data_IF_917106572082
#
_entry.id   IF_917106572082
#
_cell.length_a   1.000
_cell.length_b   1.000
_cell.length_c   1.000
_cell.angle_alpha   90.00
_cell.angle_beta   90.00
_cell.angle_gamma   90.00
#
_symmetry.space_group_name_H-M   'P 1'
#
loop_
_entity.id
_entity.type
_entity.pdbx_description
1 polymer ?
#
# COMPACT_ATOMS: atom_id res chain seq x y z
N UNK A 1 -11.67 -34.39 -37.80
CA UNK A 1 -10.84 -33.18 -37.13
C UNK A 1 -9.70 -33.26 -37.34
N UNK A 2 -8.38 -32.01 -37.24
CA UNK A 2 -7.37 -31.92 -37.01
C UNK A 2 -7.24 -30.86 -37.92
N UNK A 3 -7.17 -29.53 -37.06
CA UNK A 3 -6.56 -28.29 -37.52
C UNK A 3 -5.36 -28.31 -37.27
N UNK A 4 -4.73 -28.52 -38.79
CA UNK A 4 -2.90 -28.24 -38.56
C UNK A 4 -2.60 -26.63 -38.40
N UNK A 5 -2.28 -26.49 -36.72
CA UNK A 5 -2.23 -25.18 -36.45
C UNK A 5 -0.39 -24.37 -37.16
N UNK A 6 -0.62 -23.75 -38.30
CA UNK A 6 0.67 -23.39 -38.50
C UNK A 6 1.37 -22.01 -38.00
N UNK A 7 2.78 -22.46 -37.05
CA UNK A 7 3.21 -21.35 -36.60
C UNK A 7 4.03 -20.81 -37.16
N UNK A 8 3.36 -19.05 -37.16
CA UNK A 8 4.23 -18.46 -37.78
C UNK A 8 5.91 -18.40 -37.19
N UNK A 9 6.92 -19.17 -38.25
CA UNK A 9 8.14 -18.33 -38.55
C UNK A 9 8.64 -17.19 -38.37
N UNK A 10 9.15 -16.81 -36.90
CA UNK A 10 9.74 -15.54 -36.92
C UNK A 10 11.24 -14.95 -38.14
N UNK A 11 10.49 -14.23 -38.77
CA UNK A 11 11.32 -14.07 -39.64
C UNK A 11 12.82 -13.24 -38.57
N UNK A 12 13.79 -13.68 -38.80
CA UNK A 12 14.78 -12.97 -37.87
C UNK A 12 15.14 -11.50 -38.69
N UNK A 13 15.16 -10.14 -38.01
CA UNK A 13 15.09 -8.93 -39.24
C UNK A 13 16.72 -8.95 -39.83
N UNK A 14 16.46 -8.82 -41.20
CA UNK A 14 17.92 -8.55 -42.10
C UNK A 14 19.06 -7.89 -41.13
N UNK A 15 20.47 -8.08 -41.06
CA UNK A 15 21.32 -7.56 -40.21
C UNK A 15 21.86 -6.56 -41.10
N UNK A 16 21.09 -6.29 -42.38
CA UNK A 16 21.80 -4.98 -42.57
C UNK A 16 20.94 -3.58 -42.56
N UNK A 17 20.27 -3.58 -41.09
CA UNK A 17 20.01 -2.32 -40.61
C UNK A 17 20.56 -1.34 -40.39
N UNK A 18 21.05 -0.66 -41.23
CA UNK A 18 21.80 0.82 -40.27
C UNK A 18 21.08 1.82 -39.36
N UNK A 19 20.78 1.36 -38.59
CA UNK A 19 20.68 2.50 -37.42
C UNK A 19 21.24 3.74 -37.31
N UNK A 20 21.81 4.18 -38.51
CA UNK A 20 22.35 5.42 -38.03
C UNK A 20 21.31 6.50 -38.03
N UNK A 21 21.31 7.37 -36.86
CA UNK A 21 20.56 8.63 -36.90
C UNK A 21 20.18 9.43 -37.98
N UNK A 22 19.08 9.19 -38.42
CA UNK A 22 19.22 9.73 -40.14
C UNK A 22 18.87 10.91 -40.04
N UNK A 23 18.95 11.60 -38.85
CA UNK A 23 19.15 13.18 -38.77
C UNK A 23 19.39 13.47 -37.10
N UNK A 24 20.92 14.25 -36.88
CA UNK A 24 21.11 14.35 -35.29
C UNK A 24 20.39 15.49 -34.96
N UNK A 25 19.70 16.15 -35.12
CA UNK A 25 19.25 17.50 -34.52
C UNK A 25 17.87 16.39 -34.19
N UNK A 26 17.26 15.57 -34.51
CA UNK A 26 16.04 15.01 -34.28
C UNK A 26 16.86 13.71 -32.70
N UNK A 27 17.59 13.20 -32.91
CA UNK A 27 18.53 12.91 -31.77
C UNK A 27 18.64 13.21 -30.55
N UNK A 28 19.08 14.70 -30.93
CA UNK A 28 19.56 15.75 -29.91
C UNK A 28 18.15 16.15 -29.07
N UNK A 29 16.95 16.21 -30.48
CA UNK A 29 16.04 17.00 -29.06
C UNK A 29 14.99 15.59 -28.82
N UNK A 30 15.15 14.65 -29.14
CA UNK A 30 14.57 13.04 -28.17
C UNK A 30 16.07 13.41 -26.67
N UNK A 31 16.82 13.34 -26.69
CA UNK A 31 17.93 13.58 -25.49
C UNK A 31 17.10 14.56 -24.84
N UNK A 32 17.03 16.04 -25.09
CA UNK A 32 17.04 16.56 -24.75
C UNK A 32 15.06 16.76 -24.00
N UNK A 33 14.03 16.08 -24.99
CA UNK A 33 12.97 16.09 -24.47
C UNK A 33 13.67 14.63 -23.07
N UNK A 34 14.20 13.69 -23.51
CA UNK A 34 13.96 12.56 -22.03
C UNK A 34 14.52 13.11 -20.83
N UNK A 35 15.63 14.20 -21.19
CA UNK A 35 16.56 14.81 -20.05
C UNK A 35 15.07 15.55 -19.14
N UNK A 36 14.87 16.13 -20.31
CA UNK A 36 13.07 17.20 -19.22
C UNK A 36 12.76 16.34 -18.17
N UNK A 37 12.33 15.06 -19.49
CA UNK A 37 11.34 14.16 -18.76
C UNK A 37 11.84 13.70 -17.16
N UNK A 38 13.04 13.17 -17.15
CA UNK A 38 13.70 12.52 -15.95
C UNK A 38 14.11 13.52 -14.69
N UNK A 39 14.16 15.03 -15.01
CA UNK A 39 14.64 15.89 -14.02
C UNK A 39 12.95 16.39 -13.47
N UNK A 40 11.84 16.37 -14.37
CA UNK A 40 10.57 16.16 -13.67
C UNK A 40 10.04 15.28 -12.63
N UNK A 41 10.40 14.10 -13.09
CA UNK A 41 10.56 13.10 -12.43
C UNK A 41 11.06 12.57 -11.15
N UNK A 42 12.55 13.62 -11.07
CA UNK A 42 13.46 13.86 -9.94
C UNK A 42 12.85 13.95 -9.01
N UNK A 43 12.23 15.55 -9.22
CA UNK A 43 11.72 16.54 -8.36
C UNK A 43 10.48 15.56 -7.46
N UNK A 44 9.85 14.92 -8.17
CA UNK A 44 8.04 14.40 -7.71
C UNK A 44 9.28 13.28 -6.64
N UNK A 45 10.08 12.69 -7.09
CA UNK A 45 10.97 12.05 -6.03
C UNK A 45 11.38 12.61 -5.04
N UNK A 46 12.33 13.51 -5.06
CA UNK A 46 12.93 14.20 -4.02
C UNK A 46 11.99 15.09 -3.64
N UNK A 47 10.70 15.66 -3.21
CA UNK A 47 9.15 16.07 -3.08
C UNK A 47 9.15 14.80 -1.93
N UNK A 48 8.93 13.65 -2.59
CA UNK A 48 8.84 11.99 -1.87
C UNK A 48 9.72 11.96 -0.83
N UNK A 49 11.17 12.04 -0.53
CA UNK A 49 12.09 12.00 0.19
C UNK A 49 12.11 12.99 1.15
N UNK A 50 11.49 14.40 1.43
CA UNK A 50 11.31 15.02 2.36
C UNK A 50 10.44 15.08 3.24
N UNK A 51 10.96 14.35 4.29
CA UNK A 51 9.98 14.53 5.40
C UNK A 51 8.83 15.61 5.70
N UNK A 52 9.29 16.29 5.68
CA UNK A 52 8.05 17.82 5.96
C UNK A 52 6.99 17.51 5.13
N UNK A 53 7.26 16.90 3.94
CA UNK A 53 6.13 16.46 2.36
C UNK A 53 5.39 15.21 3.05
N UNK A 54 6.56 14.53 3.23
CA UNK A 54 5.69 13.21 3.73
C UNK A 54 4.82 13.64 5.04
N UNK A 55 4.97 14.34 5.67
CA UNK A 55 4.57 14.60 7.14
C UNK A 55 3.25 15.37 6.96
N UNK A 56 3.42 16.35 6.19
CA UNK A 56 2.18 17.25 5.42
C UNK A 56 0.82 16.19 4.98
N UNK A 57 1.29 15.21 3.74
CA UNK A 57 0.71 14.37 3.11
C UNK A 57 0.01 13.31 3.93
N UNK A 58 0.85 12.87 4.72
CA UNK A 58 0.01 11.87 6.10
C UNK A 58 -1.06 12.79 6.88
N UNK A 59 -0.83 14.13 6.61
CA UNK A 59 -2.05 14.78 7.70
C UNK A 59 -3.67 14.71 6.74
N UNK A 60 -2.98 14.27 5.25
CA UNK A 60 -4.33 14.90 4.10
C UNK A 60 -5.01 13.70 4.27
N UNK A 61 -4.39 12.78 4.63
CA UNK A 61 -5.15 11.19 4.66
C UNK A 61 -6.55 11.31 4.96
N UNK A 62 -7.46 10.81 4.93
CA UNK A 62 -8.30 10.25 5.70
C UNK A 62 -8.47 8.75 6.01
N UNK A 63 -8.86 9.38 7.68
CA UNK A 63 -8.88 8.05 8.49
C UNK A 63 -10.38 7.79 8.35
N UNK A 64 -10.26 6.21 8.74
CA UNK A 64 -11.82 5.94 9.26
C UNK A 64 -11.17 4.94 10.69
N UNK A 65 -12.62 4.52 11.22
CA UNK A 65 -12.86 3.55 12.43
C UNK A 65 -12.78 2.58 11.63
N UNK A 66 -12.05 1.53 11.78
CA UNK A 66 -12.33 -0.17 11.54
C UNK A 66 -12.24 -0.63 12.76
N UNK A 67 -13.28 -1.76 12.82
CA UNK A 67 -13.81 -2.63 13.64
C UNK A 67 -13.02 -4.07 12.70
N UNK A 68 -12.41 -4.46 13.69
CA UNK A 68 -11.27 -5.51 13.35
C UNK A 68 -11.51 -7.01 14.35
N UNK A 69 -12.06 -7.90 14.20
CA UNK A 69 -13.06 -9.35 14.67
C UNK A 69 -12.08 -10.70 13.59
N UNK A 70 -11.42 -11.07 14.66
CA UNK A 70 -11.45 -13.01 14.94
C UNK A 70 -10.71 -13.67 15.96
N UNK A 71 -10.92 -14.85 15.18
CA UNK A 71 -10.65 -16.02 16.56
C UNK A 71 -8.85 -16.46 16.08
N UNK A 72 -8.40 -16.05 17.16
CA UNK A 72 -6.75 -16.84 16.94
C UNK A 72 -6.95 -17.96 17.16
N UNK A 73 -6.34 -19.13 16.69
CA UNK A 73 -6.16 -20.13 17.31
C UNK A 73 -4.30 -20.54 17.82
N UNK A 74 -4.51 -20.62 19.03
CA UNK A 74 -3.13 -21.06 19.60
C UNK A 74 -2.72 -22.55 20.20
N UNK A 75 -1.61 -23.45 19.48
CA UNK A 75 -1.38 -24.46 20.40
C UNK A 75 -1.13 -24.22 22.00
N UNK A 76 -1.85 -25.04 22.52
CA UNK A 76 -1.79 -24.99 24.21
C UNK A 76 -0.88 -26.01 24.64
N UNK A 77 -0.95 -27.40 23.55
CA UNK A 77 -0.21 -28.72 24.21
C UNK A 77 -0.09 -29.28 23.17
N UNK A 78 -0.08 -30.76 23.39
CA UNK A 78 0.33 -32.05 22.38
C UNK A 78 -1.20 -32.22 21.62
N UNK A 79 -1.96 -31.58 20.43
CA UNK A 79 -3.15 -31.86 20.44
C UNK A 79 -4.16 -31.17 20.46
N UNK A 80 -3.79 -30.21 21.40
CA UNK A 80 -4.77 -29.19 21.56
C UNK A 80 -4.78 -27.67 21.39
N UNK A 81 -5.61 -27.25 20.94
CA UNK A 81 -5.82 -25.62 20.51
C UNK A 81 -7.22 -24.89 21.33
N UNK A 82 -6.32 -23.59 22.09
CA UNK A 82 -7.36 -22.66 22.53
C UNK A 82 -7.77 -21.70 21.29
N UNK A 83 -8.92 -21.80 21.06
CA UNK A 83 -9.05 -20.31 20.20
C UNK A 83 -9.83 -19.32 21.07
N UNK A 84 -9.02 -18.58 20.83
CA UNK A 84 -9.37 -16.53 21.94
C UNK A 84 -10.03 -15.36 20.56
N UNK A 85 -10.99 -15.67 21.07
CA UNK A 85 -11.78 -14.26 20.21
C UNK A 85 -11.31 -12.79 20.68
N UNK A 86 -10.55 -12.12 19.84
CA UNK A 86 -10.34 -10.89 19.45
C UNK A 86 -10.58 -9.76 18.94
N UNK A 87 -11.18 -8.74 19.32
CA UNK A 87 -11.85 -7.27 18.82
C UNK A 87 -11.10 -6.55 19.04
N UNK A 88 -11.26 -5.87 18.03
CA UNK A 88 -10.07 -4.47 18.43
C UNK A 88 -10.23 -2.92 17.35
N UNK A 89 -10.64 -1.81 17.48
CA UNK A 89 -10.72 -0.81 17.10
C UNK A 89 -10.42 -0.03 16.82
N UNK A 90 -9.45 0.04 15.14
CA UNK A 90 -8.45 1.04 15.04
C UNK A 90 -8.86 2.06 14.22
N UNK A 91 -7.88 3.37 13.65
CA UNK A 91 -7.56 4.64 12.98
C UNK A 91 -6.85 4.20 11.90
N UNK A 92 -7.47 3.63 10.92
CA UNK A 92 -6.22 3.62 9.53
C UNK A 92 -7.23 3.98 8.28
N UNK A 93 -6.10 4.11 7.53
CA UNK A 93 -6.62 4.96 5.78
C UNK A 93 -7.72 3.56 5.28
N UNK A 94 -6.56 2.10 5.42
CA UNK A 94 -7.41 1.31 4.65
C UNK A 94 -7.50 0.08 5.25
N UNK A 95 -7.78 -1.18 4.82
CA UNK A 95 -8.40 -2.63 5.19
C UNK A 95 -6.85 -2.96 6.30
N UNK A 96 -6.08 -3.04 5.17
CA UNK A 96 -4.78 -3.57 5.12
C UNK A 96 -4.10 -3.14 6.26
N UNK A 97 -3.69 -1.59 6.63
CA UNK A 97 -2.96 -0.89 7.61
C UNK A 97 -4.10 -1.27 8.99
N UNK A 98 -5.62 -1.45 9.23
CA UNK A 98 -6.33 -1.91 10.08
C UNK A 98 -6.01 -3.11 10.12
N UNK A 99 -5.71 -4.21 9.64
CA UNK A 99 -5.64 -5.41 9.92
C UNK A 99 -3.78 -5.45 10.45
N UNK A 100 -2.62 -4.73 9.97
CA UNK A 100 -1.68 -4.50 10.35
C UNK A 100 -1.50 -3.89 12.24
N UNK A 101 -2.07 -2.86 12.47
CA UNK A 101 -2.32 -2.24 13.38
C UNK A 101 -3.04 -2.81 14.54
N UNK A 102 -4.21 -4.17 14.22
CA UNK A 102 -4.50 -5.00 14.92
C UNK A 102 -4.00 -6.29 15.37
N UNK A 103 -2.96 -6.56 14.58
CA UNK A 103 -2.03 -7.86 14.80
C UNK A 103 -0.96 -7.55 15.58
N UNK A 104 -0.80 -6.13 15.84
CA UNK A 104 -0.02 -5.32 16.58
C UNK A 104 -0.55 -5.06 17.80
N UNK A 105 -1.45 -4.49 18.01
CA UNK A 105 -2.61 -4.78 19.56
C UNK A 105 -2.40 -5.95 19.80
N UNK A 106 -2.50 -7.01 19.29
CA UNK A 106 -3.19 -8.26 19.70
C UNK A 106 -1.20 -8.86 19.89
N UNK A 107 -0.73 -8.46 19.63
CA UNK A 107 0.73 -8.61 19.58
C UNK A 107 1.49 -10.17 18.89
N UNK A 108 0.22 -10.45 18.22
CA UNK A 108 0.78 -12.22 17.14
C UNK A 108 0.10 -11.54 15.63
N UNK A 109 1.11 -11.62 14.82
CA UNK A 109 0.85 -11.57 13.33
C UNK A 109 0.12 -13.01 12.83
N UNK A 110 -0.86 -13.21 12.54
CA UNK A 110 -0.95 -14.68 11.95
C UNK A 110 -1.29 -14.64 10.76
N UNK A 111 -0.90 -15.43 10.05
CA UNK A 111 -0.97 -15.47 8.39
C UNK A 111 -2.28 -15.41 8.17
N UNK A 112 -2.54 -14.51 7.15
CA UNK A 112 -3.70 -14.46 6.39
C UNK A 112 -4.53 -15.81 5.96
N UNK A 113 -3.47 -16.75 5.60
CA UNK A 113 -4.34 -18.12 4.87
C UNK A 113 -4.73 -18.90 6.07
N UNK A 114 -3.95 -19.46 7.49
CA UNK A 114 -3.55 -20.09 7.93
C UNK A 114 -4.01 -19.88 9.53
N UNK A 115 -3.62 -18.99 10.51
CA UNK A 115 -3.48 -18.10 11.34
C UNK A 115 -5.35 -18.16 12.19
N UNK A 116 -6.16 -17.57 11.03
CA UNK A 116 -7.76 -17.25 11.62
C UNK A 116 -8.38 -17.43 10.93
N UNK A 117 -9.14 -18.43 11.42
CA UNK A 117 -10.70 -19.01 9.94
C UNK A 117 -11.96 -17.96 10.83
N UNK A 118 -11.55 -16.44 10.86
CA UNK A 118 -13.08 -15.79 11.05
C UNK A 118 -12.71 -14.59 11.16
N UNK A 119 -11.58 -14.23 10.09
CA UNK A 119 -11.41 -12.63 9.87
C UNK A 119 -12.42 -11.90 9.78
N UNK A 120 -12.95 -11.10 10.77
CA UNK A 120 -14.30 -10.13 9.98
C UNK A 120 -13.21 -8.64 9.94
N UNK A 121 -13.04 -7.31 8.88
CA UNK A 121 -12.86 -6.46 9.25
C UNK A 121 -13.97 -5.36 8.40
N UNK A 122 -14.55 -4.29 9.40
CA UNK A 122 -15.76 -3.88 8.75
C UNK A 122 -15.68 -2.12 9.39
N UNK A 123 -15.52 -1.21 8.22
CA UNK A 123 -15.68 -0.20 8.26
C UNK A 123 -16.94 0.68 9.06
N UNK A 124 -16.68 1.36 10.58
CA UNK A 124 -17.66 1.40 11.02
C UNK A 124 -18.14 3.04 11.06
N UNK A 125 -16.82 4.00 10.33
CA UNK A 125 -17.02 5.27 10.35
C UNK A 125 -16.06 5.69 9.77
N UNK A 126 -16.33 7.34 9.96
CA UNK A 126 -15.20 7.72 9.92
C UNK A 126 -14.72 8.79 11.06
N UNK A 127 -12.90 8.53 10.92
CA UNK A 127 -12.32 8.81 12.15
C UNK A 127 -12.20 10.49 11.93
N UNK A 128 -12.94 11.37 13.23
CA UNK A 128 -13.05 12.77 12.81
C UNK A 128 -10.88 12.74 12.93
N UNK A 129 -10.72 13.62 11.36
CA UNK A 129 -9.34 14.23 11.33
C UNK A 129 -9.51 15.48 12.72
N UNK A 130 -8.50 15.32 13.19
CA UNK A 130 -8.06 15.78 14.46
C UNK A 130 -8.40 17.53 14.15
N UNK A 131 -9.54 17.82 14.29
CA UNK A 131 -9.73 19.45 14.33
C UNK A 131 -10.44 19.60 15.56
N UNK A 132 -10.25 19.89 16.83
CA UNK A 132 -10.82 20.60 18.27
C UNK A 132 -10.98 19.37 19.11
N UNK A 133 -9.55 19.12 19.62
CA UNK A 133 -9.44 18.22 21.14
C UNK A 133 -9.77 19.57 21.91
N UNK A 134 -10.90 20.43 22.14
CA UNK A 134 -10.52 21.29 23.28
C UNK A 134 -10.54 20.74 24.34
N UNK A 135 -9.44 21.11 24.66
CA UNK A 135 -8.70 20.71 26.80
C UNK A 135 -9.82 21.16 27.00
N UNK A 136 -10.22 20.58 28.00
CA UNK A 136 -11.13 20.86 29.11
C UNK A 136 -10.34 21.81 29.88
N UNK A 137 -10.90 23.06 29.99
CA UNK A 137 -10.51 24.62 30.64
C UNK A 137 -10.37 24.02 32.44
N UNK A 138 -9.86 24.34 32.69
CA UNK A 138 -9.02 23.73 34.16
C UNK A 138 -10.54 23.61 35.12
N UNK A 139 -10.75 22.78 35.85
CA UNK A 139 -11.41 22.81 36.78
C UNK A 139 -10.57 23.37 37.74
N UNK A 140 -11.31 24.69 38.47
CA UNK A 140 -10.79 24.88 39.82
C UNK A 140 -11.67 24.46 40.60
N UNK A 141 -10.78 23.93 42.00
CA UNK A 141 -11.35 23.28 43.04
C UNK A 141 -11.56 24.99 43.95
N UNK A 142 -12.73 24.91 44.58
CA UNK A 142 -12.91 25.81 45.83
C UNK A 142 -13.67 25.09 46.76
#
# INVERSE_FOLDING_TARGET
>A
MAAKTETPTATLPNPEYKFAPTDVDAHTADLQRRAAEREKKQQVLEDCLDPEVAARHELKKQRFRWRVAGTLRRAVGSGRFSAEEKVTVVVAENEDQAWAQSCDVWGVWPSRKHGMRDLTITKIGEAETGEKTKMPRKLTYS
#
